data_IF_594752978447
#
_entry.id   IF_594752978447
#
_cell.length_a   1.000
_cell.length_b   1.000
_cell.length_c   1.000
_cell.angle_alpha   90.00
_cell.angle_beta   90.00
_cell.angle_gamma   90.00
#
_symmetry.space_group_name_H-M   'P 1'
#
loop_
_entity.id
_entity.type
_entity.pdbx_description
1 polymer ?
#
# COMPACT_ATOMS: atom_id res chain seq x y z
N UNK A 1 -13.45 -2.08 1.44
CA UNK A 1 -13.61 -0.73 1.19
C UNK A 1 -14.12 -0.04 0.50
N UNK A 2 -14.68 -0.98 -0.77
CA UNK A 2 -15.90 -0.79 -1.46
C UNK A 2 -16.96 -0.18 -0.49
N UNK A 3 -17.51 -0.41 0.05
CA UNK A 3 -18.94 -0.53 1.06
C UNK A 3 -18.17 0.95 1.42
N UNK A 4 -16.96 1.05 2.33
CA UNK A 4 -16.37 2.08 2.97
C UNK A 4 -16.56 3.48 1.85
N UNK A 5 -15.93 3.15 0.96
CA UNK A 5 -16.20 4.04 -0.45
C UNK A 5 -17.17 5.18 -0.67
N UNK A 6 -18.18 3.65 -0.72
CA UNK A 6 -19.84 3.73 -0.98
C UNK A 6 -20.08 4.68 -0.05
N UNK A 7 -20.27 4.71 1.08
CA UNK A 7 -20.64 5.44 1.99
C UNK A 7 -20.02 7.06 2.26
N UNK A 8 -18.62 6.90 2.03
CA UNK A 8 -17.82 8.34 2.65
C UNK A 8 -17.69 9.11 1.28
N UNK A 9 -17.23 8.24 0.02
CA UNK A 9 -16.87 8.90 -1.20
C UNK A 9 -17.70 8.46 -2.14
N UNK A 10 -18.93 8.60 -2.40
CA UNK A 10 -19.86 8.00 -3.44
C UNK A 10 -19.78 8.47 -5.16
N UNK A 11 -19.20 9.47 -4.87
CA UNK A 11 -18.38 10.43 -6.16
C UNK A 11 -17.24 9.50 -6.95
N UNK A 12 -16.72 9.01 -6.03
CA UNK A 12 -15.22 8.53 -6.56
C UNK A 12 -15.74 7.02 -7.29
N UNK A 13 -16.40 6.38 -6.56
CA UNK A 13 -17.61 5.07 -6.60
C UNK A 13 -17.65 4.95 -8.08
N UNK A 14 -18.55 5.87 -8.29
CA UNK A 14 -19.25 6.16 -9.50
C UNK A 14 -18.42 6.36 -10.65
N UNK A 15 -16.90 6.61 -10.48
CA UNK A 15 -16.01 6.88 -11.52
C UNK A 15 -15.47 5.71 -11.76
N UNK A 16 -15.24 4.64 -10.37
CA UNK A 16 -14.58 3.33 -10.71
C UNK A 16 -14.61 2.60 -11.85
N UNK A 17 -13.61 1.76 -12.20
CA UNK A 17 -13.89 0.71 -13.62
C UNK A 17 -15.24 0.04 -13.33
N UNK A 18 -15.49 -0.50 -14.51
CA UNK A 18 -16.21 -1.34 -14.48
C UNK A 18 -15.82 -2.97 -14.73
N UNK A 19 -16.35 -3.43 -14.00
CA UNK A 19 -15.82 -4.89 -14.34
C UNK A 19 -16.27 -5.65 -15.57
N UNK A 20 -15.17 -6.16 -15.85
CA UNK A 20 -15.85 -7.25 -17.42
C UNK A 20 -16.52 -8.24 -17.10
N UNK A 21 -17.54 -8.36 -17.51
CA UNK A 21 -18.14 -9.93 -17.21
C UNK A 21 -17.68 -10.68 -18.14
N UNK A 22 -16.47 -11.57 -18.15
CA UNK A 22 -16.13 -12.43 -19.27
C UNK A 22 -16.39 -13.51 -18.20
N UNK A 23 -16.58 -14.49 -16.87
CA UNK A 23 -17.21 -15.20 -16.34
C UNK A 23 -15.82 -16.18 -16.19
N UNK A 24 -14.69 -15.17 -16.51
CA UNK A 24 -13.32 -16.28 -16.16
C UNK A 24 -13.19 -15.90 -14.62
N UNK A 25 -12.15 -16.72 -13.73
CA UNK A 25 -11.82 -16.11 -12.34
C UNK A 25 -10.92 -15.02 -12.43
N UNK A 26 -9.93 -15.39 -13.50
CA UNK A 26 -8.64 -14.78 -14.14
C UNK A 26 -9.03 -13.48 -13.93
N UNK A 27 -9.96 -12.88 -14.64
CA UNK A 27 -10.52 -12.15 -15.08
C UNK A 27 -11.18 -10.96 -13.75
N UNK A 28 -12.01 -11.57 -13.26
CA UNK A 28 -12.26 -11.10 -12.00
C UNK A 28 -11.49 -10.78 -10.91
N UNK A 29 -9.98 -11.84 -10.58
CA UNK A 29 -9.05 -11.34 -9.74
C UNK A 29 -8.26 -10.23 -10.63
N UNK A 30 -7.84 -9.85 -11.90
CA UNK A 30 -7.39 -8.65 -12.37
C UNK A 30 -8.26 -7.67 -11.95
N UNK A 31 -9.31 -7.45 -12.29
CA UNK A 31 -10.55 -6.60 -12.07
C UNK A 31 -10.54 -5.90 -10.68
N UNK A 32 -10.31 -7.34 -9.92
CA UNK A 32 -10.65 -6.57 -8.44
C UNK A 32 -9.22 -5.71 -7.85
N UNK A 33 -7.87 -6.31 -8.47
CA UNK A 33 -6.38 -5.63 -8.19
C UNK A 33 -7.16 -4.33 -8.65
N UNK A 34 -7.07 -3.95 -10.23
CA UNK A 34 -7.48 -2.81 -10.45
C UNK A 34 -8.33 -1.79 -9.84
N UNK A 35 -9.58 -2.63 -9.63
CA UNK A 35 -10.57 -1.99 -8.91
C UNK A 35 -9.70 -1.60 -7.56
N UNK A 36 -8.98 -2.00 -6.51
CA UNK A 36 -7.95 -1.88 -5.15
C UNK A 36 -7.01 -0.63 -5.90
N UNK A 37 -6.78 -0.85 -7.04
CA UNK A 37 -5.40 0.11 -7.47
C UNK A 37 -5.87 1.30 -7.29
N UNK A 38 -7.43 1.34 -7.95
CA UNK A 38 -7.74 2.94 -8.30
C UNK A 38 -8.44 3.52 -6.69
N UNK A 39 -9.02 2.49 -5.94
CA UNK A 39 -9.24 3.11 -4.47
C UNK A 39 -7.95 3.50 -4.14
N UNK A 40 -6.65 2.68 -3.64
CA UNK A 40 -5.65 2.85 -3.51
C UNK A 40 -4.90 4.78 -3.85
N UNK A 41 -5.25 4.90 -5.28
CA UNK A 41 -4.60 6.28 -5.53
C UNK A 41 -6.07 7.17 -5.03
N UNK A 42 -7.38 7.04 -4.88
CA UNK A 42 -8.07 8.17 -5.13
C UNK A 42 -8.85 8.49 -3.67
N UNK A 43 -8.31 7.47 -2.78
CA UNK A 43 -9.11 7.72 -0.97
C UNK A 43 -8.34 7.34 -0.26
N UNK A 44 -7.04 6.85 -0.21
CA UNK A 44 -6.06 6.88 0.98
C UNK A 44 -5.13 7.53 0.86
N UNK A 45 -4.45 8.09 1.82
CA UNK A 45 -3.56 8.90 2.13
C UNK A 45 -2.39 7.96 1.52
N UNK A 46 -1.20 9.07 0.75
CA UNK A 46 -0.15 8.40 -0.04
C UNK A 46 1.31 8.15 1.81
N UNK A 47 1.75 7.04 1.43
CA UNK A 47 2.69 7.09 2.61
C UNK A 47 3.38 7.90 2.85
N UNK A 48 4.16 7.91 4.13
CA UNK A 48 4.91 9.13 4.49
C UNK A 48 6.02 8.77 3.67
N UNK A 49 6.95 10.07 3.74
CA UNK A 49 8.26 10.31 2.70
C UNK A 49 8.87 8.98 3.54
N UNK A 50 9.90 8.24 2.89
CA UNK A 50 10.49 7.21 3.73
C UNK A 50 11.09 8.19 4.59
N UNK A 51 11.55 7.36 5.67
CA UNK A 51 12.39 7.98 7.11
C UNK A 51 13.56 8.08 6.33
N UNK A 52 14.84 8.90 5.92
CA UNK A 52 16.40 8.91 5.60
C UNK A 52 16.24 7.80 6.79
N UNK A 53 17.30 6.42 5.72
CA UNK A 53 18.07 5.77 6.27
C UNK A 53 19.07 5.56 7.28
N UNK A 54 18.65 5.25 8.56
CA UNK A 54 18.76 5.44 9.55
C UNK A 54 21.08 4.99 9.63
N UNK A 55 21.46 5.43 9.51
CA UNK A 55 23.18 5.22 9.39
C UNK A 55 23.23 3.82 10.07
N UNK A 56 23.93 2.79 9.80
CA UNK A 56 24.26 1.68 10.54
C UNK A 56 24.39 1.88 11.56
N UNK A 57 24.32 1.48 12.65
CA UNK A 57 24.37 1.42 13.76
C UNK A 57 25.85 1.66 14.29
N UNK A 58 26.25 2.86 14.89
CA UNK A 58 27.83 3.01 15.04
C UNK A 58 28.23 1.40 16.06
N UNK A 59 29.53 0.95 15.24
CA UNK A 59 29.72 -0.72 16.28
C UNK A 59 30.28 0.18 17.24
N UNK A 60 29.84 -0.16 18.86
CA UNK A 60 30.60 -0.03 19.79
C UNK A 60 31.79 -0.35 19.76
N UNK A 61 32.60 0.84 20.05
CA UNK A 61 34.31 0.88 20.66
C UNK A 61 34.73 -0.98 21.37
N UNK A 62 35.24 -1.60 20.29
CA UNK A 62 35.91 -2.98 20.87
C UNK A 62 37.10 -2.20 22.03
N UNK A 63 36.44 -2.95 23.00
CA UNK A 63 37.55 -2.66 23.97
C UNK A 63 38.41 -3.86 24.32
N UNK A 64 40.01 -3.83 23.78
CA UNK A 64 40.56 -4.97 24.32
C UNK A 64 40.39 -5.70 25.51
N UNK A 65 40.22 -6.61 25.92
CA UNK A 65 40.72 -7.31 27.06
C UNK A 65 42.15 -6.70 27.76
N UNK A 66 41.84 -5.87 29.03
CA UNK A 66 43.23 -5.50 29.73
C UNK A 66 43.33 -6.93 30.72
N UNK A 67 43.90 -8.06 30.02
CA UNK A 67 44.34 -8.71 31.67
C UNK A 67 46.33 -9.15 30.60
N UNK A 68 47.21 -9.44 32.02
CA UNK A 68 48.23 -10.05 32.10
C UNK A 68 49.68 -9.43 31.20
#
# INVERSE_FOLDING_TARGET
IKELARRWYPAIVAKSPLKKDTHRALDDIRDSIDELRYYRTSIFVPPPPARPSQPPASTPPSTPPVDA
#
